data_IF_663684462975
#
_entry.id   IF_663684462975
#
_cell.length_a   1.000
_cell.length_b   1.000
_cell.length_c   1.000
_cell.angle_alpha   90.00
_cell.angle_beta   90.00
_cell.angle_gamma   90.00
#
_symmetry.space_group_name_H-M   'P 1'
#
loop_
_entity.id
_entity.type
_entity.pdbx_description
1 polymer ?
#
# COMPACT_ATOMS: atom_id res chain seq x y z
N UNK A 1 -8.72 2.98 -38.09
CA UNK A 1 -7.46 2.64 -37.91
C UNK A 1 -6.70 3.06 -36.79
N UNK A 2 -7.04 2.76 -35.70
CA UNK A 2 -6.48 3.58 -34.39
C UNK A 2 -5.00 3.57 -34.28
N UNK A 3 -4.36 4.62 -34.65
CA UNK A 3 -3.05 4.63 -34.54
C UNK A 3 -2.41 5.42 -33.15
N UNK A 4 -3.08 5.36 -31.98
CA UNK A 4 -2.60 5.97 -30.78
C UNK A 4 -3.06 3.86 -29.69
N UNK A 5 -2.08 3.21 -29.74
CA UNK A 5 -1.57 2.72 -28.72
C UNK A 5 -0.79 2.89 -27.86
N UNK A 6 -1.50 4.02 -27.17
CA UNK A 6 -0.63 5.04 -25.87
C UNK A 6 -0.46 3.77 -24.79
N UNK A 7 0.75 4.01 -24.42
CA UNK A 7 1.83 3.88 -23.19
C UNK A 7 1.21 3.90 -21.95
N UNK A 8 -0.12 3.38 -21.74
CA UNK A 8 -1.01 3.57 -20.47
C UNK A 8 -0.76 1.85 -19.52
N UNK A 9 -0.22 2.36 -18.61
CA UNK A 9 -0.06 1.49 -17.18
C UNK A 9 1.72 0.91 -17.59
N UNK A 10 2.83 1.69 -18.51
CA UNK A 10 3.68 1.27 -18.76
C UNK A 10 4.84 2.61 -17.61
N UNK A 11 4.17 3.14 -17.21
CA UNK A 11 4.76 4.10 -16.19
C UNK A 11 3.86 5.00 -15.46
N UNK A 12 3.82 5.54 -14.06
CA UNK A 12 3.23 5.46 -13.38
C UNK A 12 2.41 7.23 -13.82
N UNK A 13 1.06 7.65 -12.78
CA UNK A 13 0.50 8.58 -13.86
C UNK A 13 0.62 9.77 -12.76
N UNK A 14 0.74 11.20 -13.01
CA UNK A 14 0.51 12.06 -11.80
C UNK A 14 -1.00 12.26 -11.34
N UNK A 15 -1.28 13.12 -10.55
CA UNK A 15 -2.80 13.61 -9.97
C UNK A 15 -3.20 13.81 -10.80
N UNK A 16 -2.73 14.71 -11.68
CA UNK A 16 -3.82 15.71 -12.76
C UNK A 16 -3.89 14.46 -13.95
N UNK A 17 -2.77 13.73 -14.09
CA UNK A 17 -3.07 12.82 -16.05
C UNK A 17 -4.07 11.79 -15.77
N UNK A 18 -4.54 11.60 -14.36
CA UNK A 18 -5.01 10.01 -13.61
C UNK A 18 -6.37 10.98 -13.96
N UNK A 19 -6.87 11.81 -12.67
CA UNK A 19 -8.28 12.78 -13.30
C UNK A 19 -8.19 13.47 -14.38
N UNK A 20 -7.83 13.82 -15.63
CA UNK A 20 -7.79 14.03 -17.15
C UNK A 20 -8.50 13.04 -17.83
N UNK A 21 -7.47 11.54 -17.23
CA UNK A 21 -8.34 9.96 -18.23
C UNK A 21 -9.25 9.70 -17.61
N UNK A 22 -9.88 9.90 -16.48
CA UNK A 22 -10.94 9.48 -15.50
C UNK A 22 -12.73 10.28 -16.52
N UNK A 23 -11.79 11.53 -16.58
CA UNK A 23 -13.07 12.60 -17.41
C UNK A 23 -13.03 12.45 -18.54
N UNK A 24 -11.83 11.89 -19.44
CA UNK A 24 -11.85 11.29 -20.75
C UNK A 24 -12.82 9.98 -21.27
N UNK A 25 -12.54 9.01 -19.68
CA UNK A 25 -13.02 7.85 -20.29
C UNK A 25 -14.77 7.72 -19.84
N UNK A 26 -15.19 8.94 -19.28
CA UNK A 26 -16.63 9.38 -18.91
C UNK A 26 -17.15 10.04 -20.30
N UNK A 27 -16.49 11.16 -21.21
CA UNK A 27 -16.78 11.94 -22.19
C UNK A 27 -17.06 10.86 -23.22
N UNK A 28 -16.06 9.48 -23.35
CA UNK A 28 -16.29 8.63 -24.30
C UNK A 28 -17.13 7.55 -24.08
N UNK A 29 -17.63 7.38 -23.12
CA UNK A 29 -18.98 6.32 -22.26
C UNK A 29 -19.83 6.80 -21.18
N UNK A 30 -20.30 7.84 -21.80
CA UNK A 30 -21.14 8.51 -21.24
C UNK A 30 -22.45 7.51 -20.56
N UNK A 31 -22.88 7.07 -21.10
CA UNK A 31 -23.85 5.43 -20.61
C UNK A 31 -23.09 4.58 -19.58
N UNK A 32 -22.39 4.80 -19.67
CA UNK A 32 -21.34 3.77 -18.38
C UNK A 32 -20.48 3.87 -17.53
N UNK A 33 -20.39 5.38 -17.59
CA UNK A 33 -19.02 6.41 -16.49
C UNK A 33 -19.72 7.79 -16.52
N UNK A 34 -19.09 7.85 -15.05
CA UNK A 34 -19.28 9.35 -14.28
C UNK A 34 -18.28 9.68 -13.61
N UNK A 35 -17.98 11.14 -13.61
CA UNK A 35 -17.01 11.11 -12.49
C UNK A 35 -17.48 12.43 -11.84
N UNK A 36 -16.85 12.23 -10.68
CA UNK A 36 -17.59 13.46 -9.53
C UNK A 36 -16.42 13.80 -8.40
N UNK A 37 -16.73 15.05 -7.61
CA UNK A 37 -15.41 15.23 -6.70
C UNK A 37 -16.39 14.27 -5.41
N UNK A 38 -16.01 14.03 -4.71
CA UNK A 38 -16.12 13.22 -3.29
C UNK A 38 -16.06 14.05 -2.01
N UNK A 39 -14.26 15.30 -1.99
CA UNK A 39 -14.09 15.71 -1.54
C UNK A 39 -13.01 16.96 -1.59
N UNK A 40 -12.15 17.17 -0.85
CA UNK A 40 -11.45 18.06 -1.25
C UNK A 40 -9.82 17.22 -0.05
N UNK A 41 -8.49 17.59 -0.53
CA UNK A 41 -7.36 17.28 0.23
C UNK A 41 -7.35 18.38 1.26
N UNK A 42 -6.52 18.20 2.50
CA UNK A 42 -6.29 19.67 3.22
C UNK A 42 -5.21 20.49 2.64
N UNK A 43 -5.13 20.33 1.53
CA UNK A 43 -4.10 21.73 0.54
C UNK A 43 -5.44 21.94 -0.51
N UNK A 44 -6.79 21.30 -0.69
CA UNK A 44 -8.05 22.14 -1.24
C UNK A 44 -7.68 21.19 -2.66
N UNK A 45 -6.89 20.19 -2.96
CA UNK A 45 -6.68 19.20 -4.31
C UNK A 45 -8.57 18.46 -4.19
N UNK A 46 -8.87 18.08 -5.23
CA UNK A 46 -9.95 17.50 -5.86
C UNK A 46 -9.86 16.21 -5.28
N UNK A 47 -10.62 15.36 -4.64
CA UNK A 47 -10.66 13.83 -4.36
C UNK A 47 -11.43 13.91 -5.87
N UNK A 48 -11.13 12.91 -6.70
CA UNK A 48 -12.05 12.56 -8.20
C UNK A 48 -11.87 10.90 -7.29
N UNK A 49 -13.77 10.65 -7.91
CA UNK A 49 -13.89 9.62 -7.92
C UNK A 49 -14.57 9.36 -9.40
N UNK A 50 -14.04 8.16 -9.93
CA UNK A 50 -14.70 7.44 -11.35
C UNK A 50 -15.80 6.18 -11.07
N UNK A 51 -16.87 6.64 -11.26
CA UNK A 51 -17.93 5.20 -11.81
C UNK A 51 -18.32 5.06 -12.89
N UNK A 52 -17.80 3.40 -12.65
CA UNK A 52 -18.56 2.47 -14.05
C UNK A 52 -19.29 1.27 -13.21
N UNK A 53 -20.58 1.69 -14.69
CA UNK A 53 -21.48 0.38 -14.43
C UNK A 53 -22.89 0.82 -13.70
N UNK A 54 -24.15 0.30 -13.49
CA UNK A 54 -25.50 0.78 -13.33
C UNK A 54 -25.64 -0.13 -12.19
N UNK A 55 -24.89 -1.56 -11.82
CA UNK A 55 -25.55 -2.40 -11.03
C UNK A 55 -25.68 -2.12 -9.66
N UNK A 56 -26.47 -3.29 -8.83
CA UNK A 56 -27.24 -2.42 -7.22
C UNK A 56 -25.96 -3.16 -6.43
N UNK A 57 -24.95 -3.60 -6.96
CA UNK A 57 -23.96 -4.02 -5.73
C UNK A 57 -22.23 -3.18 -6.24
N UNK A 58 -22.46 -1.80 -5.29
CA UNK A 58 -21.02 -1.23 -5.07
C UNK A 58 -19.50 -1.62 -4.92
N UNK A 59 -19.11 -1.35 -5.73
CA UNK A 59 -17.43 -2.24 -5.09
C UNK A 59 -16.95 -0.85 -5.48
N UNK A 60 -15.99 -0.40 -3.56
CA UNK A 60 -15.00 0.90 -3.87
C UNK A 60 -13.24 0.40 -4.07
N UNK A 61 -12.83 1.10 -4.92
CA UNK A 61 -11.31 0.53 -5.33
C UNK A 61 -10.60 2.20 -4.96
N UNK A 62 -9.91 2.34 -4.02
CA UNK A 62 -9.45 3.29 -3.39
C UNK A 62 -7.85 3.33 -3.60
N UNK A 63 -7.05 4.46 -4.28
CA UNK A 63 -6.06 4.52 -4.93
C UNK A 63 -5.13 5.89 -4.58
N UNK A 64 -3.60 5.60 -4.14
CA UNK A 64 -3.17 6.53 -3.62
C UNK A 64 -2.93 6.85 -2.16
N UNK A 65 -3.56 6.08 -1.59
CA UNK A 65 -3.94 6.34 -0.23
C UNK A 65 -2.31 6.53 0.67
N UNK A 66 -1.21 6.06 0.40
CA UNK A 66 0.23 6.43 0.60
C UNK A 66 0.83 7.10 -0.42
N UNK A 67 1.06 8.09 -0.57
CA UNK A 67 1.90 9.19 -1.46
C UNK A 67 3.27 8.35 -2.25
N UNK A 68 3.38 7.09 -1.51
CA UNK A 68 5.08 6.75 -2.39
C UNK A 68 4.20 5.68 -3.39
N UNK A 69 3.12 5.18 -3.31
CA UNK A 69 2.69 4.36 -4.06
C UNK A 69 2.19 4.19 -5.51
N UNK A 70 2.51 4.66 -6.14
CA UNK A 70 1.80 5.64 -7.30
C UNK A 70 0.95 4.65 -8.00
N UNK A 71 0.86 2.68 -8.03
CA UNK A 71 0.81 2.38 -8.97
C UNK A 71 -1.15 1.70 -9.02
N UNK A 72 -1.51 2.29 -7.87
CA UNK A 72 -2.85 2.06 -7.53
C UNK A 72 -3.85 2.86 -8.29
N UNK A 73 -3.48 4.03 -8.53
CA UNK A 73 -3.99 5.28 -9.60
C UNK A 73 -4.05 4.91 -11.09
N UNK A 74 -2.97 4.23 -11.73
CA UNK A 74 -3.11 3.53 -13.06
C UNK A 74 -3.61 2.26 -12.99
N UNK A 75 -3.73 1.76 -11.96
CA UNK A 75 -4.56 0.30 -11.94
C UNK A 75 -6.04 0.62 -11.87
N UNK A 76 -6.77 1.82 -11.13
CA UNK A 76 -7.82 2.15 -11.31
C UNK A 76 -8.21 2.31 -12.16
N UNK A 77 -7.68 3.29 -12.96
CA UNK A 77 -7.89 3.23 -14.48
C UNK A 77 -7.56 2.18 -15.54
N UNK A 78 -6.99 1.09 -15.52
CA UNK A 78 -6.96 0.24 -16.22
C UNK A 78 -8.34 -0.90 -16.09
N UNK A 79 -8.75 -1.17 -14.72
CA UNK A 79 -9.89 -1.82 -13.97
C UNK A 79 -10.65 -1.22 -14.53
N UNK A 80 -11.13 0.41 -14.65
CA UNK A 80 -12.35 1.30 -14.78
C UNK A 80 -12.12 0.83 -16.71
N UNK A 81 -10.94 0.64 -17.48
CA UNK A 81 -10.99 0.78 -19.07
C UNK A 81 -11.33 -0.88 -19.25
N UNK A 82 -11.13 -2.01 -18.81
CA UNK A 82 -11.60 -3.14 -18.78
C UNK A 82 -13.25 -3.46 -18.52
N UNK A 83 -13.13 -2.86 -17.32
CA UNK A 83 -14.87 -3.15 -17.20
C UNK A 83 -15.76 -2.38 -18.08
N UNK A 84 -15.37 -0.92 -18.77
CA UNK A 84 -16.52 -0.43 -19.32
C UNK A 84 -16.20 -0.75 -21.22
N UNK A 85 -15.31 -1.88 -21.28
CA UNK A 85 -14.92 -2.45 -22.54
C UNK A 85 -15.60 -3.44 -22.75
N UNK A 86 -16.38 -3.44 -23.97
CA UNK A 86 -17.10 -4.86 -24.41
C UNK A 86 -18.13 -5.34 -22.95
N UNK A 87 -18.70 -6.53 -23.36
CA UNK A 87 -19.31 -7.41 -22.62
C UNK A 87 -18.60 -7.54 -21.27
N UNK A 88 -19.49 -8.21 -20.51
CA UNK A 88 -18.45 -8.68 -19.07
C UNK A 88 -19.40 -9.93 -18.28
N UNK A 89 -18.69 -10.42 -17.93
CA UNK A 89 -19.34 -11.85 -16.61
C UNK A 89 -20.57 -11.00 -16.46
N UNK A 90 -21.39 -12.05 -16.04
CA UNK A 90 -23.02 -11.36 -15.50
C UNK A 90 -22.92 -10.58 -14.18
N UNK A 91 -21.80 -11.39 -13.30
CA UNK A 91 -21.51 -10.46 -12.14
C UNK A 91 -20.83 -8.97 -11.95
N UNK A 92 -19.93 -9.01 -12.76
CA UNK A 92 -19.64 -7.87 -12.76
C UNK A 92 -19.81 -6.74 -13.55
N UNK A 93 -20.66 -7.00 -14.25
CA UNK A 93 -21.90 -6.38 -15.31
C UNK A 93 -23.09 -6.02 -14.30
N UNK A 94 -23.32 -7.01 -13.58
CA UNK A 94 -24.54 -6.18 -12.56
C UNK A 94 -23.54 -5.37 -11.07
N UNK A 95 -22.20 -5.60 -11.17
CA UNK A 95 -22.10 -4.39 -9.96
C UNK A 95 -21.88 -3.00 -10.42
N UNK A 96 -21.43 -1.69 -9.89
CA UNK A 96 -21.47 -0.76 -9.85
C UNK A 96 -20.11 -0.78 -8.86
N UNK A 97 -18.99 0.34 -10.20
CA UNK A 97 -17.53 -0.06 -9.60
C UNK A 97 -17.44 1.44 -9.32
N UNK A 98 -16.33 1.95 -8.18
CA UNK A 98 -16.63 3.02 -7.67
C UNK A 98 -14.64 3.37 -7.20
N UNK A 99 -14.11 4.33 -8.57
CA UNK A 99 -12.64 4.46 -8.45
C UNK A 99 -12.14 5.64 -7.79
N UNK A 100 -11.67 5.84 -6.31
CA UNK A 100 -11.59 6.93 -5.91
C UNK A 100 -9.79 6.91 -6.67
N UNK A 101 -9.25 8.05 -7.13
CA UNK A 101 -7.89 7.34 -8.04
C UNK A 101 -6.86 8.24 -7.34
N UNK A 102 -7.10 8.82 -6.09
CA UNK A 102 -6.00 9.56 -5.26
C UNK A 102 -6.46 9.45 -4.12
N UNK A 103 -5.97 9.36 -3.22
CA UNK A 103 -6.70 9.79 -1.85
C UNK A 103 -5.77 10.74 -0.94
N UNK A 104 -4.44 10.57 -1.11
CA UNK A 104 -3.43 11.73 -0.49
C UNK A 104 -2.89 11.91 -1.89
N UNK A 105 -3.68 13.35 -2.78
CA UNK A 105 -2.76 13.97 -3.81
C UNK A 105 -1.81 14.73 -3.37
N UNK A 106 -2.22 15.42 -2.00
CA UNK A 106 -0.77 16.43 -1.52
C UNK A 106 0.28 15.95 -1.49
N UNK A 107 0.54 14.37 -0.86
CA UNK A 107 1.15 13.66 -0.67
C UNK A 107 2.17 13.14 -2.22
N UNK A 108 1.31 12.95 -2.79
CA UNK A 108 1.39 12.02 -4.70
C UNK A 108 2.20 13.12 -4.92
N UNK A 109 1.76 14.60 -5.51
CA UNK A 109 2.29 15.60 -6.05
C UNK A 109 3.53 15.52 -5.20
N UNK A 110 4.24 15.87 -4.55
CA UNK A 110 5.88 15.37 -4.03
C UNK A 110 6.55 14.24 -4.71
N UNK A 111 6.03 13.17 -4.79
CA UNK A 111 6.48 12.16 -5.72
C UNK A 111 6.48 12.37 -7.31
N UNK A 112 6.11 13.42 -7.56
CA UNK A 112 5.52 13.51 -9.29
C UNK A 112 7.52 13.52 -9.90
N UNK A 113 7.82 14.19 -9.39
CA UNK A 113 9.40 14.08 -9.82
C UNK A 113 10.25 12.79 -10.25
N UNK A 114 10.19 11.70 -9.70
CA UNK A 114 10.41 10.35 -9.89
C UNK A 114 9.55 9.36 -10.52
N UNK A 115 8.00 9.78 -10.81
CA UNK A 115 6.98 8.30 -11.50
C UNK A 115 7.29 8.07 -12.32
N UNK A 116 8.28 9.14 -13.69
CA UNK A 116 8.72 8.65 -15.25
C UNK A 116 9.94 7.67 -14.93
N UNK A 117 10.86 7.61 -14.06
CA UNK A 117 11.54 6.41 -13.76
C UNK A 117 12.54 7.65 -13.74
N UNK A 118 14.08 6.85 -14.27
CA UNK A 118 14.22 5.60 -14.29
C UNK A 118 13.86 4.54 -13.30
N UNK A 119 13.71 3.70 -13.80
CA UNK A 119 13.25 3.02 -12.10
C UNK A 119 13.87 1.56 -11.57
N UNK A 120 15.46 1.77 -12.72
CA UNK A 120 16.56 0.68 -11.85
C UNK A 120 17.66 1.39 -11.24
N UNK A 121 17.08 2.64 -10.71
CA UNK A 121 18.30 3.43 -9.91
C UNK A 121 17.09 3.96 -8.49
N UNK A 122 17.82 2.82 -7.71
CA UNK A 122 17.22 2.71 -5.93
C UNK A 122 18.08 3.89 -4.99
N UNK A 123 18.90 4.51 -5.29
CA UNK A 123 19.22 5.47 -4.69
C UNK A 123 18.99 7.17 -5.07
N UNK A 124 18.31 7.05 -6.75
CA UNK A 124 17.57 8.68 -7.10
C UNK A 124 16.27 7.80 -6.33
N UNK A 125 15.28 7.14 -6.32
CA UNK A 125 13.92 6.42 -5.50
C UNK A 125 13.69 7.09 -4.63
N UNK A 126 14.90 6.58 -3.22
CA UNK A 126 15.09 7.14 -1.76
C UNK A 126 15.16 8.64 -1.83
N UNK A 127 16.09 9.07 -2.66
CA UNK A 127 16.29 10.71 -2.36
C UNK A 127 15.55 11.78 -2.97
N UNK A 128 14.07 10.82 -3.76
CA UNK A 128 13.08 11.91 -4.09
C UNK A 128 11.68 11.32 -4.19
N UNK A 129 11.58 10.44 -2.92
CA UNK A 129 10.23 10.12 -2.48
C UNK A 129 9.91 10.04 -0.95
N UNK A 130 8.68 10.58 -1.19
CA UNK A 130 7.88 11.21 0.29
C UNK A 130 6.67 10.21 0.60
N UNK A 131 6.89 10.02 1.95
CA UNK A 131 5.52 9.71 3.01
C UNK A 131 5.48 10.40 4.02
N UNK A 132 4.25 11.12 4.02
CA UNK A 132 4.17 12.01 5.25
C UNK A 132 3.80 11.45 6.59
N UNK A 133 4.21 11.76 7.81
CA UNK A 133 4.48 11.20 9.27
C UNK A 133 3.04 10.00 8.96
N UNK A 134 3.11 9.29 10.04
CA UNK A 134 1.86 8.52 10.13
C UNK A 134 0.34 8.96 10.16
N UNK A 135 0.23 10.24 11.40
CA UNK A 135 -1.12 10.92 11.41
C UNK A 135 -1.67 11.45 10.03
N UNK A 136 -0.21 11.99 9.13
CA UNK A 136 -0.40 12.68 7.95
C UNK A 136 -1.06 11.57 7.02
N UNK A 137 -1.27 10.46 6.73
CA UNK A 137 -1.80 9.49 6.04
C UNK A 137 -3.45 8.90 6.61
N UNK A 138 -3.82 9.51 5.01
CA UNK A 138 -5.76 9.52 5.36
C UNK A 138 -5.99 7.90 5.47
N UNK A 139 -5.85 7.37 5.72
CA UNK A 139 -6.28 5.36 6.23
C UNK A 139 -5.64 5.11 7.51
N UNK A 140 -5.79 5.97 7.91
CA UNK A 140 -5.26 6.00 9.57
C UNK A 140 -6.45 6.78 10.31
N UNK A 141 -7.12 6.26 10.75
CA UNK A 141 -8.14 7.32 11.54
C UNK A 141 -7.35 7.85 13.14
N UNK A 142 -7.67 9.05 13.03
CA UNK A 142 -7.41 9.80 14.26
C UNK A 142 -7.71 9.21 15.53
N UNK A 143 -6.48 9.10 16.57
CA UNK A 143 -7.47 9.02 17.55
C UNK A 143 -8.02 9.76 18.60
N UNK A 144 -8.98 8.98 19.03
CA UNK A 144 -10.12 9.68 20.05
C UNK A 144 -9.93 11.36 20.50
N UNK A 145 -10.77 11.75 19.75
CA UNK A 145 -11.12 12.74 20.33
C UNK A 145 -10.03 14.29 19.25
N UNK A 146 -9.68 13.31 17.92
CA UNK A 146 -8.71 14.13 17.42
C UNK A 146 -9.96 14.23 16.38
N UNK A 147 -9.69 15.66 15.33
CA UNK A 147 -10.59 15.82 14.10
C UNK A 147 -9.95 14.91 12.83
N UNK A 148 -10.77 13.97 12.44
CA UNK A 148 -9.71 13.32 11.04
C UNK A 148 -9.69 14.03 10.05
N UNK A 149 -8.33 13.39 9.01
CA UNK A 149 -8.28 14.50 8.13
C UNK A 149 -9.22 14.82 6.59
N UNK A 150 -9.61 15.75 6.12
CA UNK A 150 -10.47 16.21 4.95
C UNK A 150 -10.62 15.16 4.23
N UNK A 151 -9.45 14.05 3.47
CA UNK A 151 -9.22 13.12 2.81
C UNK A 151 -9.58 11.77 3.40
N UNK A 152 -9.44 11.42 4.87
CA UNK A 152 -10.24 10.77 5.85
C UNK A 152 -11.75 10.77 5.65
N UNK A 153 -12.02 11.54 5.87
CA UNK A 153 -13.41 12.17 6.79
C UNK A 153 -14.33 11.88 5.16
N UNK A 154 -13.46 12.15 3.88
CA UNK A 154 -14.30 12.28 2.85
C UNK A 154 -14.70 10.55 2.54
N UNK A 155 -13.44 9.58 2.44
CA UNK A 155 -13.12 8.25 2.49
C UNK A 155 -14.29 7.52 3.38
N UNK A 156 -14.65 7.85 4.12
CA UNK A 156 -15.63 7.53 5.52
C UNK A 156 -16.82 8.09 5.09
N UNK A 157 -17.09 9.40 4.93
CA UNK A 157 -18.28 9.67 3.88
C UNK A 157 -18.83 8.88 2.64
N UNK A 158 -18.20 8.51 1.87
CA UNK A 158 -18.09 7.87 0.81
C UNK A 158 -18.10 6.20 1.45
N UNK A 159 -17.55 5.79 2.15
CA UNK A 159 -17.64 4.42 2.86
C UNK A 159 -19.26 3.81 3.33
N UNK A 160 -19.89 5.27 3.72
CA UNK A 160 -21.08 5.43 4.63
C UNK A 160 -22.40 5.37 3.61
N UNK A 161 -21.74 6.15 2.69
CA UNK A 161 -23.14 6.65 1.29
C UNK A 161 -22.91 5.02 0.41
N UNK A 162 -21.89 4.24 -0.23
CA UNK A 162 -21.75 3.23 -0.70
C UNK A 162 -22.24 2.13 0.18
N UNK A 163 -21.90 1.75 1.45
CA UNK A 163 -21.64 0.28 1.57
C UNK A 163 -21.17 -0.25 1.09
N UNK A 164 -20.27 -0.52 0.28
CA UNK A 164 -19.97 -1.21 -0.65
C UNK A 164 -20.00 -2.87 -0.19
N UNK A 165 -20.08 -3.96 -0.57
CA UNK A 165 -20.05 -5.41 -0.67
C UNK A 165 -18.55 -5.97 -0.76
N UNK A 166 -17.51 -4.73 -1.85
CA UNK A 166 -16.19 -5.37 -1.72
C UNK A 166 -15.73 -3.73 -1.71
N UNK A 167 -14.40 -3.71 -0.51
CA UNK A 167 -13.45 -2.43 -0.65
C UNK A 167 -11.84 -2.97 -1.25
N UNK A 168 -11.71 -2.89 -1.71
CA UNK A 168 -10.25 -2.56 -2.66
C UNK A 168 -9.33 -1.60 -2.40
N UNK A 169 -8.51 -1.59 -0.83
CA UNK A 169 -7.08 -0.51 -0.94
C UNK A 169 -6.32 -1.03 -1.95
N UNK A 170 -5.62 -0.41 -2.62
CA UNK A 170 -4.77 -0.51 -3.68
C UNK A 170 -3.52 0.11 -3.11
N UNK A 171 -2.32 -0.59 -2.96
CA UNK A 171 -0.98 -0.21 -2.39
C UNK A 171 -0.01 -0.92 -3.23
N UNK A 172 1.68 -0.14 -2.59
CA UNK A 172 2.64 -0.97 -3.63
C UNK A 172 3.43 -0.79 -1.83
N UNK A 173 4.07 -1.75 -2.18
CA UNK A 173 5.66 -1.86 -1.45
C UNK A 173 7.01 -1.42 -2.82
N UNK A 174 7.95 -1.03 -1.98
CA UNK A 174 9.03 -0.15 -2.94
C UNK A 174 10.08 -1.55 -3.26
N UNK A 175 10.71 -2.39 -2.05
CA UNK A 175 10.83 -3.63 -1.85
C UNK A 175 10.23 -4.65 -1.69
N UNK A 176 9.93 -6.17 -2.18
CA UNK A 176 9.56 -7.09 -1.37
C UNK A 176 8.62 -7.92 -2.59
N UNK A 177 7.52 -8.30 -1.90
CA UNK A 177 6.66 -9.24 -2.75
C UNK A 177 5.11 -8.92 -2.82
N UNK A 178 4.84 -9.89 -3.69
CA UNK A 178 3.02 -9.47 -3.95
C UNK A 178 2.24 -9.86 -2.43
N UNK A 179 1.45 -9.35 -1.64
CA UNK A 179 0.59 -10.12 -0.95
C UNK A 179 -0.84 -9.82 -0.31
N UNK A 180 -1.76 -9.99 0.05
CA UNK A 180 -3.18 -9.51 -0.04
C UNK A 180 -3.43 -9.61 1.65
N UNK A 181 -4.06 -8.41 2.46
CA UNK A 181 -4.58 -8.63 3.76
C UNK A 181 -6.27 -8.00 3.62
N UNK A 182 -7.14 -9.24 4.24
CA UNK A 182 -8.21 -8.85 3.99
C UNK A 182 -9.03 -8.96 5.84
N UNK A 183 -9.89 -8.42 5.59
CA UNK A 183 -10.97 -8.18 7.08
C UNK A 183 -11.34 -9.34 7.34
N UNK A 184 -12.14 -10.37 6.32
CA UNK A 184 -12.80 -11.05 6.17
C UNK A 184 -12.03 -12.36 4.97
N UNK A 185 -12.74 -13.62 5.59
CA UNK A 185 -12.11 -14.50 4.68
C UNK A 185 -12.62 -14.77 3.26
N UNK A 186 -11.86 -14.65 2.09
CA UNK A 186 -12.17 -15.17 0.54
C UNK A 186 -11.44 -16.18 0.22
N UNK A 187 -12.13 -17.54 0.52
CA UNK A 187 -11.57 -19.20 0.37
C UNK A 187 -11.42 -18.54 -1.46
N UNK A 188 -9.92 -18.98 -1.12
CA UNK A 188 -9.69 -19.99 -2.60
C UNK A 188 -8.57 -18.39 -3.80
N UNK A 189 -8.54 -17.61 -2.92
CA UNK A 189 -8.17 -16.31 -3.43
C UNK A 189 -6.07 -16.82 -3.50
N UNK A 190 -5.70 -17.60 -2.87
CA UNK A 190 -4.30 -17.69 -3.42
C UNK A 190 -3.75 -18.00 -4.51
N UNK A 191 -4.74 -19.80 -5.12
CA UNK A 191 -4.28 -19.53 -6.69
C UNK A 191 -4.67 -18.75 -7.40
N UNK A 192 -5.36 -17.78 -7.63
CA UNK A 192 -5.43 -16.79 -8.66
C UNK A 192 -4.68 -15.76 -8.60
N UNK A 193 -4.64 -15.13 -6.93
CA UNK A 193 -2.82 -14.44 -6.78
C UNK A 193 -1.59 -14.93 -6.83
N UNK A 194 -1.46 -15.76 -6.77
CA UNK A 194 0.01 -16.85 -6.91
C UNK A 194 -0.36 -17.03 -8.73
N UNK A 195 -0.85 -17.58 -9.82
CA UNK A 195 -0.97 -17.21 -10.86
C UNK A 195 -0.93 -16.21 -12.09
N UNK A 196 -1.31 -15.35 -11.45
CA UNK A 196 -1.08 -13.62 -11.71
C UNK A 196 -0.08 -13.47 -11.34
N UNK A 197 1.09 -13.63 -9.99
CA UNK A 197 2.21 -13.34 -9.81
C UNK A 197 3.21 -14.09 -10.82
N UNK A 198 3.25 -15.73 -10.42
CA UNK A 198 3.87 -15.63 -11.29
C UNK A 198 4.42 -15.98 -13.11
N UNK A 199 2.94 -15.36 -13.92
CA UNK A 199 2.85 -14.93 -15.04
C UNK A 199 3.53 -14.00 -15.27
N UNK A 200 4.08 -12.99 -14.46
CA UNK A 200 4.58 -11.61 -14.21
C UNK A 200 5.82 -11.55 -13.57
N UNK A 201 6.61 -12.37 -12.77
CA UNK A 201 7.86 -12.75 -12.19
C UNK A 201 7.65 -11.81 -10.89
N UNK A 202 6.29 -11.83 -10.11
CA UNK A 202 6.52 -10.80 -9.02
C UNK A 202 6.71 -12.67 -8.11
N UNK A 203 7.31 -12.43 -6.78
CA UNK A 203 7.06 -13.18 -6.12
C UNK A 203 6.06 -13.06 -4.50
N UNK A 204 5.54 -14.06 -4.21
CA UNK A 204 4.90 -13.65 -3.57
C UNK A 204 5.12 -13.72 -2.11
N UNK A 205 5.02 -12.97 -1.27
CA UNK A 205 5.19 -12.37 0.01
C UNK A 205 4.92 -13.41 1.14
N UNK A 206 5.69 -13.97 2.13
CA UNK A 206 4.92 -14.92 2.58
C UNK A 206 5.75 -14.90 4.29
N UNK A 207 5.50 -13.55 4.59
CA UNK A 207 5.60 -12.88 6.29
C UNK A 207 5.88 -11.59 6.22
N UNK A 208 5.12 -10.72 5.64
CA UNK A 208 5.94 -9.49 5.48
C UNK A 208 5.44 -8.49 6.83
N UNK A 209 6.15 -7.55 6.83
CA UNK A 209 6.38 -7.43 8.45
C UNK A 209 5.12 -6.71 8.81
N UNK A 210 3.95 -6.28 7.90
CA UNK A 210 3.04 -5.52 8.94
C UNK A 210 1.90 -6.62 8.98
N UNK A 211 2.22 -8.30 8.46
CA UNK A 211 1.41 -9.16 8.84
C UNK A 211 2.43 -10.27 9.07
N UNK A 212 3.46 -9.89 10.63
CA UNK A 212 4.61 -10.48 10.52
C UNK A 212 4.03 -10.86 11.86
N UNK A 213 3.31 -11.15 12.66
CA UNK A 213 2.64 -11.79 14.38
C UNK A 213 0.99 -12.46 13.65
N UNK A 214 0.76 -12.24 12.07
CA UNK A 214 -0.54 -12.94 11.67
C UNK A 214 -0.91 -14.40 11.30
N UNK A 215 -1.56 -14.90 11.38
CA UNK A 215 -1.92 -16.02 10.91
C UNK A 215 -1.79 -16.25 9.37
N UNK A 216 -0.93 -16.50 9.05
CA UNK A 216 -0.76 -16.68 7.51
C UNK A 216 -1.80 -17.75 6.94
N UNK A 217 -2.83 -17.79 5.97
CA UNK A 217 -4.01 -19.08 5.79
C UNK A 217 -3.50 -19.53 4.53
N UNK A 218 -3.54 -18.67 3.69
CA UNK A 218 -2.89 -19.59 2.56
C UNK A 218 -1.96 -18.62 1.85
N UNK A 219 -0.91 -18.93 1.03
CA UNK A 219 0.09 -18.02 0.43
C UNK A 219 -0.22 -16.57 -0.16
N UNK A 220 0.62 -16.15 0.57
CA UNK A 220 0.60 -14.63 0.12
C UNK A 220 -1.09 -13.81 0.60
N UNK A 221 -1.44 -14.22 1.38
CA UNK A 221 -3.12 -14.20 1.57
C UNK A 221 -3.03 -13.82 3.22
N UNK A 222 -3.26 -12.92 4.28
CA UNK A 222 -3.25 -12.68 5.40
C UNK A 222 -4.78 -12.27 5.75
N UNK A 223 -5.17 -12.65 7.13
CA UNK A 223 -6.54 -12.62 7.45
C UNK A 223 -6.13 -11.05 8.73
N UNK A 224 -6.45 -10.33 8.63
CA UNK A 224 -6.51 -9.36 9.92
C UNK A 224 -7.11 -9.49 11.07
N UNK A 225 -6.23 -9.81 12.29
CA UNK A 225 -6.82 -9.63 13.53
C UNK A 225 -8.44 -8.81 13.80
N UNK A 226 -9.56 -9.19 14.65
CA UNK A 226 -10.59 -8.92 14.30
C UNK A 226 -11.02 -7.80 15.14
N UNK A 227 -11.54 -6.67 14.94
CA UNK A 227 -11.26 -5.52 16.08
C UNK A 227 -11.81 -5.49 17.32
N UNK A 228 -12.33 -6.48 18.09
CA UNK A 228 -12.04 -7.38 19.20
C UNK A 228 -11.28 -8.19 19.73
N UNK A 229 -10.25 -8.43 18.85
CA UNK A 229 -8.78 -9.36 18.73
C UNK A 229 -8.29 -7.86 19.16
N UNK A 230 -7.84 -7.71 20.59
CA UNK A 230 -6.83 -7.28 21.14
C UNK A 230 -5.56 -7.83 20.20
N UNK A 231 -5.21 -6.36 19.63
CA UNK A 231 -3.59 -6.94 18.42
C UNK A 231 -3.07 -7.25 19.86
N UNK A 232 -2.61 -8.56 20.27
CA UNK A 232 -1.37 -9.05 20.97
C UNK A 232 0.04 -8.52 20.74
N UNK A 233 0.06 -7.81 19.88
CA UNK A 233 1.56 -7.77 19.70
C UNK A 233 2.07 -6.60 18.27
N UNK A 234 0.62 -6.06 19.35
CA UNK A 234 1.43 -4.34 18.74
C UNK A 234 2.94 -3.49 18.99
N UNK A 235 3.68 -3.23 18.37
CA UNK A 235 4.58 -2.46 19.31
C UNK A 235 5.00 -1.26 18.04
N UNK A 236 4.27 -1.03 17.10
CA UNK A 236 3.93 0.38 16.62
C UNK A 236 3.27 1.57 17.52
N UNK A 237 4.14 2.96 17.53
CA UNK A 237 2.85 3.44 18.42
C UNK A 237 1.53 3.44 18.62
N UNK A 238 0.93 3.16 17.87
CA UNK A 238 -0.52 2.78 18.22
C UNK A 238 -0.64 1.43 17.92
N UNK A 239 -0.60 0.50 19.27
CA UNK A 239 -1.37 -0.71 19.44
C UNK A 239 -2.65 -1.62 18.98
N UNK A 240 -2.78 -0.34 18.01
CA UNK A 240 -4.37 -1.00 16.92
C UNK A 240 -4.71 -0.55 15.69
N UNK A 241 -3.34 0.15 15.04
CA UNK A 241 -3.42 0.90 14.05
C UNK A 241 -3.79 0.04 13.07
N UNK A 242 -4.27 -1.13 12.87
CA UNK A 242 -5.06 -1.99 11.52
C UNK A 242 -6.76 -1.76 12.14
N UNK A 243 -6.75 -1.85 13.09
CA UNK A 243 -8.06 -1.85 13.94
C UNK A 243 -8.73 -0.70 13.75
N UNK A 244 -7.76 0.41 13.96
CA UNK A 244 -7.72 1.88 13.73
C UNK A 244 -7.61 2.63 12.10
N UNK A 245 -8.20 1.55 11.39
CA UNK A 245 -8.03 1.88 9.79
C UNK A 245 -9.30 2.45 9.36
N UNK A 246 -9.44 2.64 8.09
CA UNK A 246 -10.72 2.99 7.49
C UNK A 246 -10.72 1.86 6.74
N UNK A 247 -9.89 0.72 7.10
CA UNK A 247 -10.25 -1.06 6.09
C UNK A 247 -11.21 -1.59 6.88
N UNK A 248 -11.80 -1.34 8.48
CA UNK A 248 -12.70 -1.79 9.66
C UNK A 248 -13.97 -0.82 9.46
N UNK A 249 -13.53 0.49 8.89
CA UNK A 249 -14.77 1.18 9.49
C UNK A 249 -16.03 0.32 8.50
N UNK A 250 -16.26 -0.09 7.22
CA UNK A 250 -17.48 -0.83 6.17
C UNK A 250 -17.98 -2.40 7.42
N UNK A 251 -16.97 -2.75 7.75
CA UNK A 251 -16.58 -4.09 8.38
C UNK A 251 -18.35 -4.93 8.52
N UNK A 252 -18.81 -3.12 9.68
CA UNK A 252 -20.13 -4.00 10.54
C UNK A 252 -21.11 -3.77 9.53
N UNK A 253 -21.15 -3.15 7.85
CA UNK A 253 -22.19 -3.59 7.24
C UNK A 253 -22.02 -4.84 6.31
N UNK A 254 -21.04 -5.69 6.51
CA UNK A 254 -20.87 -6.98 5.92
C UNK A 254 -19.69 -6.67 4.54
N UNK A 255 -19.02 -5.64 4.54
CA UNK A 255 -18.01 -5.10 3.56
C UNK A 255 -16.90 -6.14 4.16
N UNK A 256 -16.05 -6.49 3.04
CA UNK A 256 -15.37 -6.85 2.83
C UNK A 256 -14.33 -5.84 2.28
N UNK A 257 -12.96 -5.87 3.44
CA UNK A 257 -11.63 -5.23 2.30
C UNK A 257 -10.67 -5.75 2.44
N UNK A 258 -10.53 -5.70 1.07
CA UNK A 258 -8.88 -6.25 0.52
C UNK A 258 -8.09 -4.91 0.43
N UNK A 259 -7.01 -5.19 1.48
CA UNK A 259 -5.59 -4.20 0.66
C UNK A 259 -4.63 -5.35 -0.07
N UNK A 260 -4.44 -4.86 -1.26
CA UNK A 260 -3.85 -5.56 -2.25
C UNK A 260 -2.27 -4.91 -2.46
N UNK A 261 -1.04 -5.48 -2.19
CA UNK A 261 0.63 -5.11 -2.40
C UNK A 261 1.28 -5.80 -3.47
N UNK A 262 2.04 -4.77 -4.26
CA UNK A 262 2.38 -5.08 -5.07
C UNK A 262 4.08 -4.36 -5.19
N UNK A 263 4.76 -5.07 -5.67
CA UNK A 263 6.23 -4.35 -5.14
C UNK A 263 6.97 -3.58 -6.76
N UNK A 264 7.30 -2.19 -6.22
CA UNK A 264 7.82 -1.82 -7.34
C UNK A 264 9.88 -2.91 -7.72
N UNK A 265 10.27 -3.09 -7.09
CA UNK A 265 11.35 -3.76 -6.96
C UNK A 265 11.47 -5.08 -6.38
N UNK A 266 11.08 -6.50 -6.74
CA UNK A 266 11.17 -7.97 -6.24
C UNK A 266 12.25 -8.57 -6.09
N UNK A 267 12.06 -8.84 -4.63
CA UNK A 267 13.13 -9.31 -3.75
C UNK A 267 12.99 -11.01 -3.57
N UNK A 268 13.45 -11.93 -4.22
CA UNK A 268 12.74 -13.43 -4.85
C UNK A 268 12.78 -14.05 -2.96
N UNK A 269 13.96 -13.96 -2.11
CA UNK A 269 14.10 -13.97 -1.11
C UNK A 269 12.68 -14.25 0.05
N UNK A 270 11.41 -13.14 -0.24
CA UNK A 270 10.60 -13.26 0.35
C UNK A 270 9.00 -14.01 0.07
N UNK A 271 9.36 -14.77 -0.86
CA UNK A 271 9.26 -15.93 -1.07
C UNK A 271 10.06 -17.52 -0.81
N UNK A 272 11.11 -17.77 -0.20
CA UNK A 272 12.11 -18.73 0.48
C UNK A 272 11.70 -19.07 1.66
N UNK A 273 11.23 -20.20 1.61
CA UNK A 273 10.54 -21.13 2.89
C UNK A 273 12.43 -21.62 2.97
N UNK A 274 13.00 -21.36 3.02
CA UNK A 274 15.01 -22.21 3.53
C UNK A 274 15.00 -21.88 4.91
N UNK A 275 16.00 -22.16 5.41
CA UNK A 275 16.00 -22.40 7.40
C UNK A 275 16.45 -20.73 7.05
N UNK A 276 15.54 -20.59 8.46
CA UNK A 276 16.90 -19.32 8.85
C UNK A 276 17.85 -19.42 9.74
N UNK A 277 18.84 -18.25 10.36
CA UNK A 277 19.40 -18.09 11.46
C UNK A 277 19.12 -17.45 12.14
N UNK A 278 18.82 -17.18 13.83
CA UNK A 278 18.51 -16.42 14.55
C UNK A 278 19.79 -15.47 14.46
N UNK A 279 20.77 -15.41 14.51
CA UNK A 279 21.82 -14.52 14.45
C UNK A 279 22.00 -13.45 13.22
N UNK A 280 21.00 -13.75 11.94
CA UNK A 280 20.38 -12.47 11.18
C UNK A 280 19.76 -11.39 11.74
N UNK A 281 19.06 -11.44 13.03
CA UNK A 281 18.05 -11.22 13.54
C UNK A 281 18.76 -10.10 14.43
N UNK A 282 19.50 -10.31 15.08
CA UNK A 282 20.73 -9.76 15.69
C UNK A 282 21.13 -8.42 15.05
N UNK A 283 21.63 -9.09 13.59
CA UNK A 283 22.66 -8.00 12.70
C UNK A 283 21.61 -7.34 12.00
N UNK A 284 20.21 -7.48 11.69
CA UNK A 284 19.38 -6.69 11.25
C UNK A 284 19.10 -5.27 11.98
N UNK A 285 18.90 -6.20 13.40
CA UNK A 285 18.26 -4.76 14.54
C UNK A 285 19.60 -3.90 15.10
N UNK A 286 20.86 -4.51 14.87
CA UNK A 286 21.93 -3.55 15.47
C UNK A 286 21.96 -2.53 13.95
N UNK A 287 21.84 -3.29 12.93
CA UNK A 287 22.21 -2.55 11.51
C UNK A 287 21.05 -1.47 11.42
N UNK A 288 19.82 -1.41 12.07
CA UNK A 288 18.66 0.00 11.89
C UNK A 288 19.19 0.80 12.96
N UNK A 289 19.45 0.57 14.48
CA UNK A 289 19.97 1.04 15.22
C UNK A 289 21.03 1.90 15.06
N UNK A 290 22.34 1.30 14.20
CA UNK A 290 23.49 1.92 13.67
C UNK A 290 23.29 3.08 12.59
N UNK A 291 22.40 2.65 11.75
CA UNK A 291 21.89 3.79 10.57
C UNK A 291 21.29 4.67 11.22
N UNK A 292 20.25 4.80 12.14
CA UNK A 292 19.38 6.00 12.77
C UNK A 292 19.95 6.19 13.67
N UNK A 293 21.03 5.65 14.02
CA UNK A 293 21.93 6.70 15.35
C UNK A 293 22.57 7.75 14.17
N UNK A 294 23.29 7.63 13.50
CA UNK A 294 24.17 7.84 12.41
C UNK A 294 23.56 9.08 11.73
N UNK A 295 22.33 8.81 11.15
CA UNK A 295 21.30 9.93 10.52
C UNK A 295 20.84 10.93 11.69
N UNK A 296 21.02 10.73 12.76
CA UNK A 296 20.48 11.42 13.63
C UNK A 296 21.18 12.15 14.16
N UNK A 297 22.57 11.98 14.37
CA UNK A 297 23.96 12.87 15.05
C UNK A 297 23.94 13.90 13.64
N UNK A 298 23.31 12.96 12.18
CA UNK A 298 23.66 14.17 10.98
C UNK A 298 22.93 14.98 11.21
N UNK A 299 21.42 15.03 11.12
CA UNK A 299 20.55 15.57 11.29
C UNK A 299 20.71 16.76 12.22
N UNK A 300 21.14 16.55 13.45
CA UNK A 300 21.42 17.23 14.55
C UNK A 300 22.45 18.18 14.35
N UNK A 301 23.45 17.98 13.89
CA UNK A 301 24.44 18.88 13.51
C UNK A 301 23.83 19.45 12.17
N UNK A 302 22.58 19.74 11.04
CA UNK A 302 22.39 20.63 10.78
C UNK A 302 21.34 20.95 10.80
N UNK A 303 20.54 21.01 11.78
CA UNK A 303 19.07 21.26 12.56
C UNK A 303 19.09 22.86 12.61
N UNK A 304 20.30 23.51 13.14
CA UNK A 304 20.01 24.97 13.39
C UNK A 304 19.68 25.62 12.16
N UNK A 305 20.36 25.00 10.77
CA UNK A 305 20.31 25.53 9.50
C UNK A 305 19.15 25.61 8.74
N UNK A 306 18.48 24.15 9.33
CA UNK A 306 17.45 24.19 8.50
C UNK A 306 16.14 24.55 9.20
N UNK A 307 14.92 24.77 7.85
CA UNK A 307 13.33 25.74 8.23
C UNK A 307 13.16 25.38 9.25
N UNK A 308 12.70 25.99 10.31
CA UNK A 308 11.80 25.89 11.45
C UNK A 308 10.57 24.83 11.15
N UNK A 309 9.75 24.84 10.05
CA UNK A 309 8.91 24.03 9.52
C UNK A 309 8.84 23.73 8.08
N UNK A 310 9.36 22.27 7.92
CA UNK A 310 8.81 21.82 6.56
C UNK A 310 8.06 20.50 6.90
N UNK A 311 7.27 20.28 5.60
CA UNK A 311 6.74 18.97 5.99
C UNK A 311 7.39 18.01 5.43
N UNK A 312 9.09 17.91 5.63
CA UNK A 312 9.83 16.73 5.54
C UNK A 312 10.33 16.32 6.81
N UNK A 313 9.95 17.80 7.58
CA UNK A 313 11.04 17.45 8.76
C UNK A 313 9.92 16.53 9.57
N UNK A 314 8.86 16.52 9.81
CA UNK A 314 7.41 15.87 10.40
C UNK A 314 8.49 14.05 10.14
N UNK A 315 8.12 13.72 9.09
CA UNK A 315 8.19 12.25 8.53
C UNK A 315 10.02 11.88 9.02
N UNK A 316 10.74 12.72 8.98
CA UNK A 316 12.34 12.43 9.06
C UNK A 316 12.48 12.22 10.58
N UNK A 317 11.80 12.81 11.25
CA UNK A 317 11.88 12.86 13.04
C UNK A 317 10.91 11.97 13.43
N UNK A 318 9.70 11.16 12.92
CA UNK A 318 9.06 9.92 12.96
C UNK A 318 10.01 8.73 12.81
N UNK A 319 10.97 9.00 11.02
CA UNK A 319 11.45 7.39 10.79
C UNK A 319 12.34 7.23 12.01
N UNK A 320 12.98 8.29 12.38
CA UNK A 320 14.49 8.22 13.53
C UNK A 320 13.85 8.15 15.01
N UNK A 321 12.71 8.75 15.46
CA UNK A 321 12.09 8.38 16.62
C UNK A 321 11.43 7.03 16.83
N UNK A 322 11.41 6.65 15.81
CA UNK A 322 10.53 4.57 16.04
C UNK A 322 11.41 3.94 15.89
N UNK A 323 12.72 3.93 15.14
CA UNK A 323 13.57 2.89 14.56
C UNK A 323 13.90 2.04 15.74
N UNK A 324 14.42 2.69 16.81
CA UNK A 324 14.98 1.92 17.50
C UNK A 324 13.95 0.70 18.17
N UNK A 325 12.42 1.39 18.76
CA UNK A 325 11.12 0.81 19.04
C UNK A 325 10.89 -0.54 17.97
N UNK A 326 11.28 -0.14 16.62
CA UNK A 326 11.03 -1.20 15.49
C UNK A 326 11.76 -2.61 15.56
N UNK A 327 13.41 -1.43 15.64
CA UNK A 327 14.40 -2.75 15.63
C UNK A 327 13.85 -3.78 17.05
N UNK A 328 13.33 -3.23 18.48
CA UNK A 328 13.11 -4.10 19.23
C UNK A 328 11.99 -5.18 19.09
N UNK A 329 10.96 -4.97 17.92
CA UNK A 329 10.36 -5.99 17.65
C UNK A 329 10.44 -7.16 16.72
N UNK A 330 11.50 -7.75 16.68
CA UNK A 330 12.11 -8.78 15.79
C UNK A 330 13.78 -8.93 16.60
N UNK A 331 13.91 -8.54 17.98
CA UNK A 331 14.99 -8.43 18.38
C UNK A 331 15.29 -10.02 19.22
N UNK A 332 16.09 -10.70 19.30
CA UNK A 332 15.69 -11.55 20.42
C UNK A 332 16.07 -11.36 21.27
N UNK A 333 16.97 -10.52 21.76
CA UNK A 333 17.51 -10.12 23.47
C UNK A 333 16.33 -9.37 23.89
N UNK A 334 15.44 -8.72 23.29
CA UNK A 334 14.53 -7.86 23.59
C UNK A 334 13.53 -8.50 23.96
N UNK A 335 13.10 -8.45 25.52
CA UNK A 335 11.85 -9.33 25.73
C UNK A 335 10.58 -7.81 26.20
N UNK A 336 11.34 -6.53 26.16
CA UNK A 336 10.12 -5.58 26.56
C UNK A 336 10.11 -4.77 26.02
N UNK A 337 9.03 -3.89 25.23
CA UNK A 337 8.98 -3.10 24.32
C UNK A 337 9.32 -1.82 25.40
N UNK A 338 9.54 -0.06 24.29
CA UNK A 338 9.94 0.61 25.60
C UNK A 338 8.70 1.28 26.05
N UNK A 339 7.56 0.95 25.98
CA UNK A 339 6.88 1.07 27.02
C UNK A 339 6.85 -0.13 28.39
N UNK A 340 7.52 -1.31 28.23
CA UNK A 340 7.61 -1.93 29.41
C UNK A 340 6.67 -3.34 29.18
N UNK A 341 6.55 -3.17 27.93
CA UNK A 341 5.15 -4.43 27.69
C UNK A 341 5.66 -5.77 27.49
N UNK A 342 6.01 -6.81 27.47
CA UNK A 342 5.92 -7.97 27.12
C UNK A 342 6.11 -8.33 25.62
N UNK A 343 6.64 -8.55 24.99
CA UNK A 343 6.83 -8.66 23.40
C UNK A 343 5.86 -10.14 22.79
N UNK A 344 5.47 -10.29 22.12
CA UNK A 344 5.50 -11.71 21.56
C UNK A 344 6.68 -12.34 21.48
N UNK A 345 6.17 -13.89 21.65
CA UNK A 345 7.82 -14.86 21.31
C UNK A 345 7.20 -14.50 19.32
N UNK A 346 8.29 -14.59 19.30
CA UNK A 346 8.96 -14.49 17.81
C UNK A 346 8.27 -15.55 16.94
N UNK A 347 7.66 -15.18 15.72
CA UNK A 347 6.72 -16.63 15.21
C UNK A 347 7.50 -17.56 14.00
N UNK A 348 7.35 -18.34 13.74
CA UNK A 348 8.59 -19.35 13.40
C UNK A 348 9.47 -18.98 12.47
N UNK A 349 10.57 -18.88 11.83
CA UNK A 349 11.75 -18.01 11.35
C UNK A 349 12.03 -18.76 10.29
N UNK A 350 11.71 -18.31 8.90
CA UNK A 350 12.26 -18.73 7.54
C UNK A 350 13.04 -18.00 6.72
N UNK A 351 13.78 -18.46 5.68
CA UNK A 351 14.52 -16.93 4.47
C UNK A 351 13.46 -15.34 4.40
N UNK A 352 11.97 -15.86 4.03
CA UNK A 352 10.88 -15.18 4.10
C UNK A 352 10.95 -14.06 4.72
N UNK A 353 10.75 -14.88 5.96
CA UNK A 353 10.21 -13.80 7.17
C UNK A 353 11.79 -12.85 7.37
N UNK A 354 12.93 -13.55 7.46
CA UNK A 354 13.97 -12.49 7.77
C UNK A 354 14.40 -11.66 6.92
N UNK A 355 14.16 -11.85 5.45
CA UNK A 355 14.49 -11.21 4.27
C UNK A 355 13.33 -9.85 4.11
N UNK A 356 11.57 -10.20 4.95
CA UNK A 356 10.83 -9.05 4.62
C UNK A 356 11.12 -8.06 5.91
N UNK A 357 11.96 -9.04 7.21
CA UNK A 357 12.49 -7.79 8.15
C UNK A 357 13.51 -6.93 7.76
N UNK A 358 14.53 -7.85 6.87
CA UNK A 358 15.71 -7.04 6.82
C UNK A 358 15.86 -5.87 5.20
N UNK A 359 14.27 -5.66 4.89
CA UNK A 359 13.62 -4.97 3.77
C UNK A 359 13.01 -3.62 4.70
N UNK A 360 12.36 -4.17 5.95
CA UNK A 360 11.40 -2.86 6.57
C UNK A 360 12.34 -2.44 7.41
N UNK A 361 13.32 -2.53 8.05
CA UNK A 361 14.92 -2.09 8.57
C UNK A 361 15.19 -0.99 7.65
N UNK A 362 15.86 -1.07 6.54
CA UNK A 362 16.92 -0.22 5.66
C UNK A 362 15.28 0.50 4.84
N UNK A 363 14.26 0.68 4.93
CA UNK A 363 13.23 1.04 4.55
C UNK A 363 12.78 2.52 5.34
N UNK A 364 13.26 1.96 6.37
CA UNK A 364 13.05 2.98 7.43
C UNK A 364 14.22 4.42 7.55
N UNK A 365 15.38 3.62 7.68
CA UNK A 365 16.84 4.40 6.99
C UNK A 365 17.09 5.23 6.16
N UNK A 366 16.50 4.31 4.68
CA UNK A 366 16.80 4.88 3.33
C UNK A 366 15.79 5.82 3.32
N UNK A 367 14.25 5.92 3.51
CA UNK A 367 13.82 6.57 3.68
C UNK A 367 13.33 7.96 4.33
N UNK A 368 14.14 7.94 5.67
CA UNK A 368 15.03 8.95 6.58
C UNK A 368 15.65 9.77 5.56
N UNK A 369 17.15 9.39 5.48
CA UNK A 369 18.00 9.93 4.61
C UNK A 369 17.78 10.12 3.48
N UNK A 370 16.68 9.55 2.77
CA UNK A 370 16.26 10.36 1.20
C UNK A 370 15.22 11.79 1.71
N UNK A 371 14.47 12.17 3.20
CA UNK A 371 13.83 13.48 3.17
C UNK A 371 15.31 14.28 3.54
N UNK A 372 16.00 13.63 4.55
CA UNK A 372 17.30 14.32 4.94
C UNK A 372 17.85 15.35 3.38
N UNK A 373 17.91 13.95 2.70
CA UNK A 373 18.39 14.75 1.04
C UNK A 373 17.94 15.70 0.80
N UNK A 374 16.57 15.83 0.30
CA UNK A 374 15.53 17.13 0.03
C UNK A 374 15.57 17.70 1.01
N UNK A 375 15.52 17.84 2.19
CA UNK A 375 15.71 19.19 3.16
C UNK A 375 17.06 19.84 3.06
N UNK A 376 18.24 19.02 2.35
CA UNK A 376 19.14 20.05 2.22
C UNK A 376 19.69 20.07 0.95
N UNK A 377 19.08 19.56 0.00
CA UNK A 377 18.77 20.20 -1.10
C UNK A 377 17.95 21.86 -1.59
N UNK A 378 17.14 21.47 -1.35
CA UNK A 378 16.22 23.08 -1.00
C UNK A 378 16.69 23.74 0.09
N UNK A 379 17.54 23.90 0.35
CA UNK A 379 18.08 25.17 1.47
C UNK A 379 19.57 25.61 1.60
N UNK A 380 19.69 26.29 2.16
CA UNK A 380 21.30 26.48 2.20
C UNK A 380 22.05 25.85 3.24
N UNK A 381 21.36 24.21 3.07
CA UNK A 381 22.52 23.51 4.11
C UNK A 381 24.13 23.07 3.19
N UNK A 382 24.55 22.60 4.28
CA UNK A 382 26.28 22.68 4.34
C UNK A 382 26.43 21.53 3.29
N UNK A 383 27.40 21.97 2.28
CA UNK A 383 28.05 21.28 1.85
C UNK A 383 28.07 19.70 1.97
N UNK A 384 29.63 19.89 2.92
CA UNK A 384 29.63 18.28 3.87
C UNK A 384 28.51 17.44 4.20
N UNK A 385 27.68 18.01 4.76
CA UNK A 385 26.42 17.61 5.36
C UNK A 385 25.90 16.68 3.84
N UNK A 386 25.14 17.72 2.86
CA UNK A 386 24.80 16.58 1.66
C UNK A 386 25.86 15.53 1.33
N UNK A 387 26.52 16.50 1.01
CA UNK A 387 27.50 14.65 0.39
C UNK A 387 27.56 13.67 1.21
N UNK A 388 27.49 13.70 2.78
CA UNK A 388 27.87 12.72 3.57
C UNK A 388 25.83 11.83 3.50
N UNK A 389 25.40 12.74 3.23
CA UNK A 389 23.73 12.15 2.80
C UNK A 389 23.78 10.96 1.98
N UNK A 390 24.27 12.22 0.93
CA UNK A 390 24.24 11.23 -0.44
C UNK A 390 24.62 9.64 -0.66
N UNK A 391 26.03 10.10 -0.22
CA UNK A 391 27.21 8.75 0.07
C UNK A 391 25.97 7.81 1.18
N UNK A 392 25.47 7.93 1.93
CA UNK A 392 24.86 6.76 2.89
C UNK A 392 23.76 6.27 2.34
N UNK A 393 23.30 7.06 1.01
CA UNK A 393 22.05 6.46 0.47
C UNK A 393 22.95 5.69 -0.46
N UNK A 394 23.50 6.10 -1.09
CA UNK A 394 24.48 5.04 -2.06
C UNK A 394 24.74 3.84 -1.85
N UNK A 395 25.43 3.62 -0.84
CA UNK A 395 26.68 2.19 0.47
C UNK A 395 25.15 1.81 0.74
N UNK A 396 23.92 2.77 1.60
CA UNK A 396 22.91 1.37 1.83
C UNK A 396 22.15 1.00 0.48
N UNK A 397 21.66 1.73 -0.39
CA UNK A 397 21.03 1.01 -1.14
C UNK A 397 22.19 0.06 -2.33
N UNK A 398 23.39 0.12 -2.17
CA UNK A 398 24.57 -0.89 -2.93
C UNK A 398 24.03 -2.26 -3.16
N UNK A 399 24.05 -2.85 -1.70
CA UNK A 399 23.76 -4.23 -1.03
C UNK A 399 22.15 -4.43 -2.04
N UNK A 400 21.53 -3.62 -2.21
CA UNK A 400 19.90 -3.89 -2.24
C UNK A 400 20.02 -4.07 -3.76
N UNK A 401 20.33 -2.76 -4.79
CA UNK A 401 20.51 -2.83 -5.63
C UNK A 401 21.06 -3.63 -6.81
N UNK A 402 21.79 -4.67 -6.07
CA UNK A 402 22.73 -5.68 -6.56
C UNK A 402 21.82 -7.11 -6.52
N UNK A 403 20.82 -7.20 -6.00
CA UNK A 403 19.92 -8.22 -5.58
C UNK A 403 18.49 -8.28 -5.80
N UNK A 404 17.85 -6.68 -5.98
CA UNK A 404 16.46 -6.73 -6.38
C UNK A 404 16.45 -6.52 -7.94
N UNK A 405 15.45 -6.89 -8.54
CA UNK A 405 14.88 -6.60 -9.64
C UNK A 405 13.64 -6.03 -10.07
N UNK A 406 13.74 -4.38 -11.02
CA UNK A 406 12.55 -3.74 -10.94
C UNK A 406 11.47 -4.58 -11.99
N UNK A 407 10.07 -4.54 -11.36
CA UNK A 407 9.16 -4.92 -11.68
C UNK A 407 8.92 -3.91 -12.85
N UNK A 408 8.49 -4.12 -13.89
CA UNK A 408 7.63 -2.94 -15.15
C UNK A 408 6.16 -2.62 -14.49
N UNK A 409 5.98 -1.13 -14.42
CA UNK A 409 4.51 -0.92 -14.15
C UNK A 409 3.36 -1.83 -14.76
N UNK A 410 3.57 -2.12 -15.85
CA UNK A 410 2.63 -2.92 -16.44
C UNK A 410 2.42 -4.19 -15.73
N UNK A 411 3.58 -4.82 -15.66
CA UNK A 411 2.68 -6.09 -15.01
C UNK A 411 2.53 -5.35 -13.32
N UNK A 412 2.90 -4.50 -12.28
CA UNK A 412 2.56 -4.08 -11.57
C UNK A 412 1.04 -3.96 -11.36
N UNK A 413 0.55 -3.15 -12.37
CA UNK A 413 -1.08 -2.99 -12.86
C UNK A 413 -2.05 -4.02 -13.57
N UNK A 414 -1.09 -4.48 -14.14
CA UNK A 414 -2.08 -6.04 -14.42
C UNK A 414 -2.01 -6.97 -13.27
N UNK A 415 -1.22 -6.96 -12.49
CA UNK A 415 -1.25 -8.24 -11.13
C UNK A 415 -1.95 -7.37 -10.49
N UNK A 416 -2.16 -6.30 -9.80
CA UNK A 416 -3.18 -5.96 -9.16
C UNK A 416 -4.49 -5.65 -9.44
N UNK A 417 -4.92 -5.48 -11.21
CA UNK A 417 -5.81 -5.89 -11.27
C UNK A 417 -6.56 -6.96 -11.58
N UNK A 418 -5.55 -7.63 -11.89
CA UNK A 418 -6.20 -9.28 -11.56
C UNK A 418 -6.81 -9.71 -10.72
N UNK A 419 -5.84 -9.38 -9.45
CA UNK A 419 -6.29 -9.42 -7.67
C UNK A 419 -7.32 -8.55 -7.61
N UNK A 420 -7.90 -7.56 -7.75
CA UNK A 420 -8.87 -7.17 -7.82
C UNK A 420 -10.28 -7.94 -8.09
N UNK A 421 -10.21 -8.39 -9.15
CA UNK A 421 -10.89 -9.00 -9.72
C UNK A 421 -11.51 -10.44 -9.19
N UNK A 422 -10.24 -10.91 -9.25
CA UNK A 422 -10.12 -12.62 -7.91
C UNK A 422 -10.86 -12.21 -6.83
N UNK A 423 -11.09 -11.64 -6.13
CA UNK A 423 -11.29 -10.83 -4.89
C UNK A 423 -12.71 -10.95 -5.13
N UNK A 424 -13.33 -9.87 -6.15
CA UNK A 424 -14.80 -9.49 -6.76
C UNK A 424 -15.51 -11.11 -6.86
N UNK A 425 -14.33 -11.83 -8.09
CA UNK A 425 -14.91 -12.49 -8.28
C UNK A 425 -15.64 -13.82 -7.14
N UNK A 426 -15.08 -13.96 -6.28
CA UNK A 426 -14.82 -14.82 -4.88
C UNK A 426 -16.12 -14.74 -4.01
N UNK A 427 -16.33 -13.10 -4.23
CA UNK A 427 -17.65 -12.68 -3.23
C UNK A 427 -18.72 -12.60 -4.05
N UNK A 428 -18.52 -12.71 -5.37
CA UNK A 428 -19.82 -12.81 -5.93
C UNK A 428 -20.99 -14.34 -5.18
N UNK A 429 -22.01 -14.25 -5.04
CA UNK A 429 -22.88 -15.16 -4.50
C UNK A 429 -23.06 -16.53 -5.78
N UNK A 430 -22.42 -17.38 -5.41
CA UNK A 430 -22.47 -18.56 -6.31
C UNK A 430 -23.53 -18.43 -6.78
N UNK A 431 -24.22 -18.71 -8.09
CA UNK A 431 -25.68 -18.50 -8.75
C UNK A 431 -26.47 -19.49 -8.24
N UNK A 432 -26.95 -18.65 -7.35
CA UNK A 432 -28.60 -19.76 -7.56
C UNK A 432 -29.20 -20.24 -8.39
N UNK A 433 -29.13 -21.32 -8.53
CA UNK A 433 -29.92 -21.59 -9.96
C UNK A 433 -31.45 -21.80 -9.68
N UNK A 434 -32.10 -21.43 -11.13
CA UNK A 434 -32.95 -20.36 -11.03
C UNK A 434 -34.47 -21.46 -10.14
N UNK A 435 -35.15 -21.39 -9.09
CA UNK A 435 -36.31 -22.13 -8.24
C UNK A 435 -36.88 -22.88 -9.26
N UNK A 436 -36.51 -24.35 -9.43
CA UNK A 436 -37.14 -25.25 -10.46
C UNK A 436 -38.60 -25.30 -10.38
N UNK A 437 -39.40 -24.61 -11.36
CA UNK A 437 -40.77 -24.83 -11.83
C UNK A 437 -40.87 -25.83 -11.01
N UNK A 438 -41.69 -25.91 -10.27
CA UNK A 438 -42.75 -26.57 -9.85
C UNK A 438 -43.43 -27.11 -10.60
N UNK A 439 -43.33 -28.13 -11.37
CA UNK A 439 -44.45 -28.80 -12.24
C UNK A 439 -45.37 -29.28 -11.38
N UNK A 440 -46.36 -28.18 -11.94
CA UNK A 440 -48.47 -28.89 -12.15
C UNK A 440 -48.02 -29.97 -12.40
N UNK A 441 -48.47 -31.00 -11.35
CA UNK A 441 -48.90 -32.31 -11.29
C UNK A 441 -50.35 -32.42 -10.92
N UNK A 442 -51.25 -32.34 -11.59
CA UNK A 442 -52.72 -32.55 -11.71
C UNK A 442 -52.97 -33.65 -11.02
N UNK A 443 -54.13 -33.74 -10.28
CA UNK A 443 -54.90 -35.16 -10.09
C UNK A 443 -54.39 -36.59 -9.45
N UNK A 444 -55.22 -36.29 -8.20
CA UNK A 444 -55.92 -37.73 -7.80
C UNK A 444 -56.52 -37.25 -6.35
#
# INVERSE_FOLDING_TARGET
MDGTGETFGNVFGTVEELGSRARELALRRPDRCAVRQVGTSRLGAPLVLLTVGHGPRDVLVVAGAHANEPVGGVTALELARRLSAGPQPPERAGARWHFLLCLDPDGARRNEGWLRGPYNDLARYHRHSFRPHFAGQPEWLPAPGTPALPETRALLDLLDELRPVLQCSLHGVDIGGSWVQLTREVPGLAGPLAASAAARGIPLELGPFDAFYWPSRERGVFLMPGPDGRERHGVLPDDNAHSHSTWFHPHGHGTVTAVIEVPMWADDRVADEGTAYERTLHGISARLRDQSAELAALLASVRPVLPARSPLLEPLDEYLTHADGIADLWDPDVARDSRGRDLPPLPPLNTARLASLDIAGQRVTLRAAGLLCQLLDGGDGPGPARDTVRRLVADWCGPYAARVRPVPVAAQVAHQADTVLAVFDRLAPHAVPPPQARSAIEDA
#
